data_IF_939163774048
#
_entry.id   IF_939163774048
#
_cell.length_a   1.000
_cell.length_b   1.000
_cell.length_c   1.000
_cell.angle_alpha   90.00
_cell.angle_beta   90.00
_cell.angle_gamma   90.00
#
_symmetry.space_group_name_H-M   'P 1'
#
loop_
_entity.id
_entity.type
_entity.pdbx_description
1 polymer ?
#
# COMPACT_ATOMS: atom_id res chain seq x y z
N UNK A 1 35.88 27.69 -4.04
CA UNK A 1 36.40 26.61 -3.65
C UNK A 1 35.00 25.30 -3.34
N UNK A 2 34.87 25.00 -4.47
CA UNK A 2 33.55 23.98 -4.04
C UNK A 2 34.13 22.65 -4.17
N UNK A 3 33.30 22.18 -3.28
CA UNK A 3 33.10 20.51 -3.07
C UNK A 3 33.60 19.50 -1.62
N UNK A 4 32.76 20.10 -1.25
CA UNK A 4 32.18 18.75 0.14
C UNK A 4 30.38 18.13 0.30
N UNK A 5 30.29 17.24 -0.65
CA UNK A 5 28.59 17.20 -0.75
C UNK A 5 28.08 16.06 -1.35
N UNK A 6 29.32 15.43 -1.63
CA UNK A 6 29.36 13.79 -2.62
C UNK A 6 30.09 12.46 -1.94
N UNK A 7 29.57 12.32 -0.65
CA UNK A 7 29.90 10.65 0.10
C UNK A 7 28.82 10.23 0.63
N UNK A 8 27.64 10.63 -0.30
CA UNK A 8 26.16 10.23 0.88
C UNK A 8 25.03 9.50 -0.45
N UNK A 9 25.43 9.27 -1.08
CA UNK A 9 24.42 8.55 -2.65
C UNK A 9 24.82 7.35 -3.07
N UNK A 10 25.75 6.59 -2.63
CA UNK A 10 26.67 5.19 -2.64
C UNK A 10 25.54 4.35 -1.97
N UNK A 11 25.15 4.65 -1.19
CA UNK A 11 24.73 3.62 0.16
C UNK A 11 23.57 2.79 -0.02
N UNK A 12 22.42 3.61 -0.38
CA UNK A 12 21.22 3.22 -1.06
C UNK A 12 20.91 2.04 -1.91
N UNK A 13 22.36 2.05 -2.91
CA UNK A 13 22.02 1.36 -4.02
C UNK A 13 22.62 -0.12 -4.21
N UNK A 14 23.44 -0.49 -2.52
CA UNK A 14 23.70 -1.80 -2.25
C UNK A 14 22.91 -2.61 -2.28
N UNK A 15 21.39 -2.66 -1.64
CA UNK A 15 20.22 -3.69 -1.27
C UNK A 15 19.46 -4.53 -2.24
N UNK A 16 20.21 -4.32 -3.53
CA UNK A 16 19.44 -4.89 -4.68
C UNK A 16 19.80 -6.39 -5.39
N UNK A 17 21.10 -6.28 -4.53
CA UNK A 17 21.84 -7.92 -5.17
C UNK A 17 22.73 -8.64 -4.44
N UNK A 18 21.95 -9.18 -3.24
CA UNK A 18 22.57 -10.37 -2.72
C UNK A 18 21.16 -11.40 -2.65
N UNK A 19 21.48 -12.32 -3.07
CA UNK A 19 20.55 -13.79 -2.83
C UNK A 19 21.17 -14.50 -1.65
N UNK A 20 21.92 -14.02 -0.52
CA UNK A 20 23.20 -14.65 0.13
C UNK A 20 22.21 -13.74 1.60
N UNK A 21 21.27 -13.39 1.85
CA UNK A 21 21.03 -12.81 3.53
C UNK A 21 20.57 -14.22 3.93
N UNK A 22 20.61 -15.65 4.30
CA UNK A 22 20.32 -16.98 5.23
C UNK A 22 21.51 -16.94 6.17
N UNK A 23 22.55 -16.39 6.09
CA UNK A 23 23.74 -16.52 6.85
C UNK A 23 23.80 -15.33 8.30
N UNK A 24 22.54 -15.02 9.33
CA UNK A 24 23.18 -14.21 10.42
C UNK A 24 22.01 -13.07 10.67
N UNK A 25 20.91 -12.89 9.77
CA UNK A 25 19.61 -11.98 10.80
C UNK A 25 19.72 -12.23 12.35
N UNK A 26 20.03 -11.48 13.20
CA UNK A 26 19.78 -12.00 14.51
C UNK A 26 18.17 -12.27 15.09
N UNK A 27 18.65 -13.19 15.78
CA UNK A 27 16.87 -14.02 15.80
C UNK A 27 15.58 -12.58 16.46
N UNK A 28 16.49 -11.65 17.33
CA UNK A 28 15.62 -10.38 17.97
C UNK A 28 15.63 -9.33 16.69
N UNK A 29 16.39 -9.39 15.77
CA UNK A 29 15.81 -8.36 14.41
C UNK A 29 14.98 -8.99 13.57
N UNK A 30 15.29 -10.13 13.44
CA UNK A 30 13.97 -11.23 12.51
C UNK A 30 12.62 -10.99 13.02
N UNK A 31 12.37 -10.97 14.38
CA UNK A 31 11.39 -10.90 15.54
C UNK A 31 10.99 -9.35 15.56
N UNK A 32 11.52 -8.39 15.55
CA UNK A 32 11.30 -6.74 15.52
C UNK A 32 10.57 -6.76 14.15
N UNK A 33 11.12 -6.94 12.72
CA UNK A 33 10.96 -6.90 11.40
C UNK A 33 9.43 -7.41 11.06
N UNK A 34 9.34 -8.58 11.76
CA UNK A 34 7.95 -9.76 11.32
C UNK A 34 6.62 -8.88 12.04
N UNK A 35 6.93 -8.31 13.49
CA UNK A 35 6.41 -7.82 14.57
C UNK A 35 5.89 -6.49 13.96
N UNK A 36 7.00 -5.42 13.48
CA UNK A 36 6.13 -4.51 12.33
C UNK A 36 5.76 -4.43 10.96
N UNK A 37 6.08 -5.64 10.48
CA UNK A 37 5.19 -5.94 9.31
C UNK A 37 4.12 -6.41 9.37
N UNK A 38 3.36 -7.30 10.80
CA UNK A 38 2.46 -7.37 11.30
C UNK A 38 1.47 -6.25 11.09
N UNK A 39 2.28 -5.14 12.31
CA UNK A 39 1.80 -4.15 12.42
C UNK A 39 1.09 -3.30 11.24
N UNK A 40 2.02 -3.17 9.80
CA UNK A 40 2.33 -2.46 9.08
C UNK A 40 0.54 -3.15 7.95
N UNK A 41 1.00 -4.90 7.83
CA UNK A 41 -0.61 -5.49 7.27
C UNK A 41 -1.32 -5.20 7.84
N UNK A 42 -1.87 -4.86 9.19
CA UNK A 42 -2.83 -4.92 9.95
C UNK A 42 -3.88 -3.41 9.47
N UNK A 43 -2.68 -2.51 9.61
CA UNK A 43 -3.09 -0.84 8.89
C UNK A 43 -3.78 -0.82 7.70
N UNK A 44 -2.71 -1.55 6.69
CA UNK A 44 -3.20 -1.54 5.46
C UNK A 44 -4.72 -2.22 5.12
N UNK A 45 -4.81 -3.63 6.21
CA UNK A 45 -5.85 -4.00 6.21
C UNK A 45 -7.29 -3.00 6.44
N UNK A 46 -7.02 -2.45 7.40
CA UNK A 46 -7.85 -1.49 7.96
C UNK A 46 -8.59 -0.79 7.02
N UNK A 47 -7.19 0.05 6.52
CA UNK A 47 -7.42 0.78 4.95
C UNK A 47 -8.45 0.73 3.86
N UNK A 48 -7.96 -0.91 3.55
CA UNK A 48 -8.55 -1.51 2.58
C UNK A 48 -10.21 -1.87 2.64
N UNK A 49 -10.36 -2.15 4.18
CA UNK A 49 -11.71 -1.99 4.78
C UNK A 49 -12.47 -0.66 4.61
N UNK A 50 -11.88 0.16 5.09
CA UNK A 50 -12.47 1.47 5.40
C UNK A 50 -12.89 1.65 3.63
N UNK A 51 -11.94 1.55 2.97
CA UNK A 51 -12.09 1.61 1.65
C UNK A 51 -13.30 0.92 0.48
N UNK A 52 -13.40 -0.40 0.89
CA UNK A 52 -14.58 -1.27 0.53
C UNK A 52 -15.76 -0.47 0.86
N UNK A 53 -16.00 -0.17 2.27
CA UNK A 53 -17.17 0.25 2.71
C UNK A 53 -17.42 1.54 1.88
N UNK A 54 -16.26 2.59 2.01
CA UNK A 54 -16.84 4.03 1.17
C UNK A 54 -17.07 3.82 -0.44
N UNK A 55 -16.17 2.55 -0.82
CA UNK A 55 -17.26 2.52 -2.39
C UNK A 55 -18.34 1.76 -2.62
N UNK A 56 -19.16 0.82 -1.55
CA UNK A 56 -20.16 0.85 -1.67
C UNK A 56 -20.98 1.79 -1.25
N UNK A 57 -20.89 2.74 -0.20
CA UNK A 57 -21.51 3.97 -0.49
C UNK A 57 -22.12 4.86 -1.64
N UNK A 58 -20.27 5.22 -1.97
CA UNK A 58 -20.39 5.53 -3.55
C UNK A 58 -21.39 4.69 -4.66
N UNK A 59 -21.50 3.57 -4.53
CA UNK A 59 -22.17 2.66 -5.64
C UNK A 59 -23.83 3.07 -5.30
N UNK A 60 -24.03 2.91 -4.13
CA UNK A 60 -25.57 3.27 -3.75
C UNK A 60 -25.98 4.77 -4.19
N UNK A 61 -25.06 5.73 -3.88
CA UNK A 61 -25.35 7.10 -4.39
C UNK A 61 -25.53 7.14 -6.04
N UNK A 62 -24.47 6.72 -6.53
CA UNK A 62 -24.66 6.50 -7.88
C UNK A 62 -25.76 6.04 -8.25
N UNK A 63 -26.40 4.59 -8.19
CA UNK A 63 -27.64 4.32 -8.57
C UNK A 63 -28.71 5.07 -7.84
N UNK A 64 -28.58 5.89 -6.93
CA UNK A 64 -29.87 7.20 -6.65
C UNK A 64 -29.42 8.30 -7.82
N UNK A 65 -28.67 8.46 -8.09
CA UNK A 65 -28.57 9.64 -9.16
C UNK A 65 -29.45 8.92 -10.47
N UNK A 66 -28.71 7.95 -10.98
CA UNK A 66 -29.51 6.94 -12.15
C UNK A 66 -30.83 6.96 -11.69
N UNK A 67 -31.69 6.87 -10.69
CA UNK A 67 -32.72 6.68 -10.49
C UNK A 67 -33.61 7.67 -10.48
N UNK A 68 -32.68 9.22 -10.12
CA UNK A 68 -33.45 10.65 -10.39
C UNK A 68 -33.02 11.32 -11.31
N UNK A 69 -32.72 10.38 -12.25
CA UNK A 69 -32.12 11.11 -13.84
C UNK A 69 -31.28 12.39 -13.20
N UNK A 70 -30.59 12.59 -12.20
CA UNK A 70 -29.49 13.53 -12.41
C UNK A 70 -28.17 13.36 -12.66
N UNK A 71 -28.04 13.50 -13.99
CA UNK A 71 -26.74 13.52 -14.80
C UNK A 71 -26.02 14.59 -14.36
N UNK A 72 -25.82 15.67 -13.35
CA UNK A 72 -24.44 16.15 -12.96
C UNK A 72 -24.07 15.47 -11.60
N UNK A 73 -25.04 14.85 -10.93
CA UNK A 73 -24.77 14.04 -9.34
C UNK A 73 -23.59 12.97 -10.29
N UNK A 74 -24.46 12.32 -11.38
CA UNK A 74 -23.48 11.27 -11.37
C UNK A 74 -22.88 11.24 -12.48
N UNK A 75 -22.12 12.46 -12.73
CA UNK A 75 -20.81 12.52 -13.29
C UNK A 75 -19.73 13.10 -12.38
N UNK A 76 -20.39 13.50 -11.49
CA UNK A 76 -19.62 13.66 -10.07
C UNK A 76 -19.07 12.67 -9.29
N UNK A 77 -19.88 11.81 -9.16
CA UNK A 77 -19.54 10.52 -8.50
C UNK A 77 -19.03 9.52 -9.23
N UNK A 78 -18.85 9.63 -10.86
CA UNK A 78 -17.90 8.75 -11.04
C UNK A 78 -16.55 9.13 -11.12
N UNK A 79 -16.36 10.37 -11.12
CA UNK A 79 -15.10 10.89 -11.24
C UNK A 79 -14.22 10.76 -9.44
N UNK A 80 -15.26 10.68 -8.33
CA UNK A 80 -14.64 10.05 -6.88
C UNK A 80 -14.92 8.45 -7.17
N UNK A 81 -15.71 7.95 -7.70
CA UNK A 81 -15.21 6.31 -8.16
C UNK A 81 -13.81 6.21 -8.83
N UNK A 82 -13.56 6.70 -10.05
CA UNK A 82 -12.49 7.04 -10.29
C UNK A 82 -11.23 6.76 -9.87
N UNK A 83 -10.93 7.74 -8.88
CA UNK A 83 -9.94 7.95 -7.56
C UNK A 83 -10.24 6.95 -6.49
N UNK A 84 -11.31 6.45 -6.20
CA UNK A 84 -11.39 5.70 -5.45
C UNK A 84 -10.52 4.20 -5.87
N UNK A 85 -10.51 3.69 -7.51
CA UNK A 85 -10.32 2.75 -8.06
C UNK A 85 -8.68 2.90 -7.65
N UNK A 86 -8.11 3.82 -8.24
CA UNK A 86 -6.46 4.01 -7.98
C UNK A 86 -6.39 3.76 -6.52
N UNK A 87 -7.12 4.47 -5.30
CA UNK A 87 -6.22 4.30 -3.88
C UNK A 87 -6.75 2.38 -3.53
N UNK A 88 -7.51 1.66 -4.17
CA UNK A 88 -8.32 0.22 -3.77
C UNK A 88 -6.61 -0.66 -4.42
N UNK A 89 -6.56 -0.02 -5.74
CA UNK A 89 -5.53 -0.80 -7.04
C UNK A 89 -4.47 -0.33 -5.86
N UNK A 90 -3.52 0.52 -5.27
CA UNK A 90 -2.50 0.75 -4.36
C UNK A 90 -2.43 0.33 -3.55
N UNK A 91 -3.55 0.19 -2.23
CA UNK A 91 -3.19 -0.37 -1.21
C UNK A 91 -3.48 -2.25 -1.36
N UNK A 92 -3.87 -2.52 -2.41
CA UNK A 92 -4.12 -3.91 -3.01
C UNK A 92 -2.68 -4.30 -3.32
N UNK A 93 -1.96 -3.37 -4.27
CA UNK A 93 -0.58 -3.90 -4.42
C UNK A 93 0.34 -3.61 -3.65
N UNK A 94 0.04 -2.68 -2.14
CA UNK A 94 1.09 -2.57 -1.26
C UNK A 94 0.50 -4.27 -0.21
N UNK A 95 -0.70 -4.42 0.02
CA UNK A 95 -0.92 -5.66 0.49
C UNK A 95 -0.21 -6.80 0.14
N UNK A 96 -0.07 -7.09 -1.30
CA UNK A 96 0.52 -8.21 -1.87
C UNK A 96 2.18 -8.38 -1.56
N UNK A 97 2.48 -7.20 -1.77
CA UNK A 97 4.26 -6.47 -1.57
C UNK A 97 4.49 -6.99 -0.07
N UNK A 98 3.69 -6.57 0.82
CA UNK A 98 4.09 -7.23 2.28
C UNK A 98 3.65 -8.73 2.41
N UNK A 99 2.69 -9.67 2.00
CA UNK A 99 2.35 -10.90 1.47
C UNK A 99 3.75 -11.61 1.33
N UNK A 100 4.25 -11.17 0.24
CA UNK A 100 5.69 -11.51 -0.56
C UNK A 100 6.85 -11.62 0.62
N UNK A 101 6.90 -10.09 1.43
CA UNK A 101 8.02 -10.04 2.51
C UNK A 101 7.77 -10.91 3.77
N UNK A 102 6.25 -11.18 4.23
CA UNK A 102 6.14 -11.97 5.43
C UNK A 102 6.34 -13.45 4.82
N UNK A 103 5.87 -13.98 3.75
CA UNK A 103 6.56 -15.35 3.46
C UNK A 103 7.96 -15.58 2.86
N UNK A 104 8.91 -14.51 2.99
CA UNK A 104 10.04 -14.70 2.30
C UNK A 104 11.22 -14.44 3.89
N UNK A 105 10.60 -13.71 4.89
CA UNK A 105 10.98 -13.56 5.98
C UNK A 105 10.47 -13.53 7.38
N UNK A 106 9.48 -14.00 7.26
CA UNK A 106 8.42 -14.57 8.84
C UNK A 106 7.80 -15.28 8.94
N UNK A 107 7.41 -16.12 7.31
CA UNK A 107 7.12 -17.56 8.09
C UNK A 107 8.25 -18.29 7.30
#
# INVERSE_FOLDING_TARGET
MIKKTSLLIGTIFALISFPAVSAGIDKKAKTVYCKNLLGDISVQMHIANSEHKERAKLSKEMRKSVAAKDKKQFKDLEKEMRKFAMREEFTRNELKTMAVMWNAFCK
#
